data_IF_987991405744
#
_entry.id   IF_987991405744
#
_cell.length_a   1.000
_cell.length_b   1.000
_cell.length_c   1.000
_cell.angle_alpha   90.00
_cell.angle_beta   90.00
_cell.angle_gamma   90.00
#
_symmetry.space_group_name_H-M   'P 1'
#
loop_
_entity.id
_entity.type
_entity.pdbx_description
1 polymer ?
#
# COMPACT_ATOMS: atom_id res chain seq x y z
N UNK A 1 -2.42 4.88 12.97
CA UNK A 1 -2.00 5.02 11.30
C UNK A 1 -0.85 6.28 11.69
N UNK A 2 0.61 6.56 11.01
CA UNK A 2 1.56 7.72 10.86
C UNK A 2 0.63 8.37 9.98
N UNK A 3 0.80 9.67 9.81
CA UNK A 3 0.70 10.87 9.01
C UNK A 3 0.72 10.60 7.84
N UNK A 4 1.84 9.78 7.48
CA UNK A 4 2.32 9.56 5.97
C UNK A 4 1.59 8.95 5.53
N UNK A 5 0.90 7.68 6.03
CA UNK A 5 -0.27 6.67 5.41
C UNK A 5 -1.49 6.92 5.62
N UNK A 6 -1.98 8.08 6.14
CA UNK A 6 -3.52 8.66 6.24
C UNK A 6 -3.19 9.10 4.55
N UNK A 7 -2.51 9.91 4.32
CA UNK A 7 -2.58 10.84 2.78
C UNK A 7 -2.39 9.57 2.14
N UNK A 8 -1.27 8.71 1.94
CA UNK A 8 -0.77 7.74 0.97
C UNK A 8 -2.42 7.01 0.84
N UNK A 9 -3.42 6.56 2.10
CA UNK A 9 -4.45 5.28 1.93
C UNK A 9 -5.68 6.83 1.09
N UNK A 10 -5.37 7.49 1.45
CA UNK A 10 -6.33 8.51 0.64
C UNK A 10 -6.21 8.97 -0.75
N UNK A 11 -4.65 8.98 -1.64
CA UNK A 11 -4.28 8.54 -2.66
C UNK A 11 -4.80 7.12 -3.32
N UNK A 12 -4.86 6.27 -2.68
CA UNK A 12 -5.10 4.73 -2.70
C UNK A 12 -6.45 4.46 -3.18
N UNK A 13 -7.36 5.21 -2.19
CA UNK A 13 -8.51 4.96 -2.17
C UNK A 13 -9.44 5.78 -2.76
N UNK A 14 -8.84 7.23 -3.58
CA UNK A 14 -9.42 8.01 -5.26
C UNK A 14 -8.53 7.31 -6.39
N UNK A 15 -7.87 6.53 -6.24
CA UNK A 15 -7.11 5.45 -7.56
C UNK A 15 -8.25 4.94 -8.00
N UNK A 16 -7.98 4.41 -9.50
CA UNK A 16 -9.07 3.04 -10.43
C UNK A 16 -7.75 2.34 -10.57
N UNK A 17 -8.29 1.20 -11.10
CA UNK A 17 -7.57 0.33 -11.62
C UNK A 17 -7.23 -0.85 -10.79
N UNK A 18 -6.30 -1.46 -10.91
CA UNK A 18 -5.86 -2.58 -9.77
C UNK A 18 -4.76 -1.95 -8.43
N UNK A 19 -5.08 -1.95 -7.66
CA UNK A 19 -4.19 -1.25 -6.39
C UNK A 19 -4.19 -2.08 -5.49
N UNK A 20 -3.60 -2.11 -4.34
CA UNK A 20 -3.36 -2.29 -3.17
C UNK A 20 -2.50 -1.78 -2.25
N UNK A 21 -3.02 -1.76 -1.04
CA UNK A 21 -2.85 -0.61 0.40
C UNK A 21 -2.19 -1.71 1.19
N UNK A 22 -0.75 -1.94 1.69
CA UNK A 22 0.39 -2.26 2.57
C UNK A 22 0.82 -1.41 3.84
N UNK A 23 0.26 -1.86 5.19
CA UNK A 23 0.87 -1.43 6.36
C UNK A 23 1.55 -2.39 6.87
N UNK A 24 2.92 -1.95 7.29
CA UNK A 24 3.25 -2.47 8.81
C UNK A 24 2.58 -1.98 10.23
N UNK A 25 3.25 -2.72 11.04
CA UNK A 25 3.03 -2.87 12.42
C UNK A 25 3.84 -1.47 13.29
N UNK A 26 4.65 -0.95 12.31
CA UNK A 26 5.28 0.78 12.85
C UNK A 26 4.66 1.39 11.83
N UNK A 27 5.29 3.06 11.75
CA UNK A 27 4.90 3.93 10.99
C UNK A 27 5.21 3.64 9.67
N UNK A 28 5.30 2.14 8.99
CA UNK A 28 5.82 2.11 7.87
C UNK A 28 4.45 1.77 7.14
N UNK A 29 4.61 2.30 5.55
CA UNK A 29 2.87 1.59 4.72
C UNK A 29 3.51 2.31 3.38
N UNK A 30 2.45 1.49 2.69
CA UNK A 30 2.88 1.49 1.24
C UNK A 30 1.91 1.43 0.42
N UNK A 31 1.63 1.71 -0.74
CA UNK A 31 0.54 1.45 -1.81
C UNK A 31 0.91 2.15 -2.92
N UNK A 32 -0.18 1.28 -3.81
CA UNK A 32 0.67 0.90 -5.53
C UNK A 32 -0.88 1.17 -6.07
N UNK A 33 -1.22 1.40 -6.77
CA UNK A 33 -2.07 1.61 -8.13
C UNK A 33 -1.73 1.95 -9.92
N UNK A 34 -2.98 1.94 -10.42
CA UNK A 34 -2.72 1.25 -11.79
C UNK A 34 -1.40 0.17 -12.74
N UNK A 35 -1.82 -0.56 -11.71
CA UNK A 35 -1.20 -1.78 -12.06
C UNK A 35 -2.08 -2.91 -13.12
N UNK A 36 -1.25 -3.40 -13.90
CA UNK A 36 -2.21 -4.48 -14.66
C UNK A 36 -2.79 -5.71 -14.02
N UNK A 37 -2.44 -6.29 -12.85
CA UNK A 37 -3.08 -7.00 -11.53
C UNK A 37 -2.67 -6.64 -10.06
N UNK A 38 -3.74 -6.94 -9.65
CA UNK A 38 -3.78 -6.82 -8.01
C UNK A 38 -2.23 -7.60 -7.69
N UNK A 39 -2.08 -9.08 -7.83
CA UNK A 39 -1.07 -9.68 -7.37
C UNK A 39 0.18 -8.53 -7.36
N UNK A 40 0.42 -7.51 -9.21
CA UNK A 40 1.51 -6.46 -8.88
C UNK A 40 1.29 -6.18 -7.98
N UNK A 41 -0.19 -5.25 -8.18
CA UNK A 41 0.32 -4.18 -6.87
C UNK A 41 0.08 -4.56 -5.78
N UNK A 42 0.16 -5.31 -4.83
CA UNK A 42 0.21 -6.05 -3.59
C UNK A 42 1.52 -6.06 -3.20
N UNK A 43 2.51 -6.94 -4.46
CA UNK A 43 3.94 -6.88 -4.25
C UNK A 43 4.27 -6.00 -4.14
N UNK A 44 4.13 -4.81 -5.40
CA UNK A 44 4.79 -3.57 -5.00
C UNK A 44 4.41 -2.80 -3.88
N UNK A 45 3.22 -2.78 -3.07
CA UNK A 45 2.55 -2.10 -1.93
C UNK A 45 3.52 -2.57 -0.72
N UNK A 46 3.62 -4.04 -0.63
CA UNK A 46 4.72 -4.52 -0.19
C UNK A 46 5.75 -4.07 0.02
N UNK A 47 6.76 -3.79 -0.59
CA UNK A 47 7.54 -3.60 -1.57
C UNK A 47 8.21 -1.85 -0.73
N UNK A 48 6.90 -0.99 -0.86
CA UNK A 48 7.04 0.20 -0.55
C UNK A 48 6.74 0.26 0.73
N UNK A 49 6.27 -0.61 1.46
CA UNK A 49 5.83 -0.78 2.88
C UNK A 49 7.05 -0.99 3.52
N UNK A 50 8.00 -2.13 2.98
CA UNK A 50 9.13 -2.51 3.62
C UNK A 50 10.47 -1.37 3.80
N UNK A 51 10.34 -0.66 2.33
CA UNK A 51 11.07 0.53 1.99
C UNK A 51 11.23 2.19 3.04
N UNK A 52 9.60 2.09 3.42
CA UNK A 52 9.36 2.88 4.25
C UNK A 52 9.56 2.49 5.54
N UNK A 53 10.31 1.57 6.05
CA UNK A 53 10.71 1.23 7.17
C UNK A 53 10.24 0.55 7.86
N UNK A 54 8.51 -0.08 7.46
CA UNK A 54 7.70 -0.78 7.60
C UNK A 54 7.87 -2.10 8.53
N UNK A 55 7.74 -2.42 9.59
CA UNK A 55 7.84 -3.67 10.28
C UNK A 55 6.82 -4.48 10.11
N UNK A 56 7.01 -5.86 9.54
CA UNK A 56 5.43 -7.06 9.31
C UNK A 56 4.63 -6.32 8.44
N UNK A 57 5.38 -5.73 7.68
CA UNK A 57 4.20 -5.24 6.19
C UNK A 57 3.13 -5.98 5.36
N UNK A 58 2.43 -5.57 6.27
CA UNK A 58 0.61 -6.67 5.67
C UNK A 58 0.15 -5.96 3.88
N UNK A 59 -0.47 -6.51 3.28
CA UNK A 59 -1.67 -6.08 2.64
C UNK A 59 -2.75 -6.24 3.34
N UNK A 60 -3.48 -4.79 3.77
CA UNK A 60 -4.79 -4.54 4.27
C UNK A 60 -5.51 -4.10 3.24
N UNK A 61 -5.68 -3.68 2.30
CA UNK A 61 -6.70 -3.82 1.07
C UNK A 61 -6.43 -3.89 -0.25
N UNK A 62 -7.04 -4.31 -1.46
CA UNK A 62 -6.89 -4.62 -2.37
C UNK A 62 -8.00 -4.46 -3.46
N UNK A 63 -7.58 -3.82 -4.43
CA UNK A 63 -8.86 -3.42 -5.31
C UNK A 63 -8.70 -3.29 -6.25
N UNK A 64 -9.59 -3.75 -7.88
CA UNK A 64 -9.32 -4.16 -9.14
C UNK A 64 -9.46 -2.71 -9.93
#
# INVERSE_FOLDING_TARGET
MGAGCIKGYEVFAGSKGSKAFAKGKTKGCGYAYGKADIAEARRAALNFCRGHGGDSCSVVESSR
#
